data_IF_458510410251
#
_entry.id   IF_458510410251
#
_cell.length_a   1.000
_cell.length_b   1.000
_cell.length_c   1.000
_cell.angle_alpha   90.00
_cell.angle_beta   90.00
_cell.angle_gamma   90.00
#
_symmetry.space_group_name_H-M   'P 1'
#
loop_
_entity.id
_entity.type
_entity.pdbx_description
1 polymer ?
2 non-polymer ?
3 non-polymer ?
4 water ?
#
# COMPACT_ATOMS: atom_id res chain seq x y z
N UNK A 1 -1.13 -11.63 -14.71
CA UNK A 1 -2.29 -11.01 -14.01
C UNK A 1 -1.82 -9.78 -13.23
N UNK A 2 -0.72 -9.89 -12.48
CA UNK A 2 -0.20 -8.79 -11.61
C UNK A 2 0.77 -7.92 -12.41
N UNK A 3 1.12 -8.31 -13.62
CA UNK A 3 2.40 -7.82 -14.16
C UNK A 3 2.46 -6.31 -14.38
N UNK A 4 1.35 -5.64 -14.66
CA UNK A 4 1.46 -4.19 -14.91
C UNK A 4 1.71 -3.42 -13.60
N UNK A 5 1.52 -4.05 -12.42
CA UNK A 5 1.86 -3.42 -11.15
C UNK A 5 3.34 -3.50 -10.82
N UNK A 6 4.09 -4.35 -11.50
CA UNK A 6 5.46 -4.63 -11.08
C UNK A 6 6.36 -3.47 -11.44
N UNK A 7 7.31 -3.20 -10.58
CA UNK A 7 8.30 -2.19 -10.82
C UNK A 7 8.46 -1.26 -9.61
N UNK A 8 9.13 -0.15 -9.87
CA UNK A 8 9.45 0.86 -8.85
C UNK A 8 8.57 2.07 -9.10
N UNK A 9 7.95 2.55 -8.04
CA UNK A 9 6.94 3.60 -8.10
C UNK A 9 7.28 4.67 -7.06
N UNK A 10 7.05 5.91 -7.40
CA UNK A 10 7.37 7.03 -6.50
C UNK A 10 6.13 7.85 -6.24
N UNK A 11 5.91 8.26 -4.99
CA UNK A 11 4.73 9.06 -4.66
C UNK A 11 4.83 10.44 -5.27
N UNK A 12 3.75 10.85 -5.96
CA UNK A 12 3.67 12.17 -6.58
C UNK A 12 2.44 12.96 -6.17
N UNK A 13 1.51 12.42 -5.43
CA UNK A 13 0.33 13.16 -4.96
C UNK A 13 -0.24 12.41 -3.78
N UNK A 14 -0.79 13.13 -2.82
CA UNK A 14 -1.43 12.48 -1.68
C UNK A 14 -2.59 13.34 -1.20
N UNK A 15 -3.73 12.70 -0.98
CA UNK A 15 -4.93 13.34 -0.49
C UNK A 15 -5.45 12.57 0.72
N UNK A 16 -5.64 13.29 1.83
CA UNK A 16 -6.27 12.77 3.03
C UNK A 16 -5.45 11.71 3.78
N UNK A 17 -4.13 11.69 3.58
CA UNK A 17 -3.33 10.69 4.31
C UNK A 17 -3.34 10.98 5.81
N UNK A 18 -3.36 12.25 6.21
CA UNK A 18 -3.44 12.52 7.64
C UNK A 18 -4.73 11.96 8.23
N UNK A 19 -5.85 12.12 7.52
CA UNK A 19 -7.11 11.57 8.01
C UNK A 19 -7.00 10.06 8.21
N UNK A 20 -6.41 9.38 7.24
CA UNK A 20 -6.24 7.92 7.32
C UNK A 20 -5.37 7.52 8.49
N UNK A 21 -4.21 8.14 8.60
CA UNK A 21 -3.32 7.84 9.72
C UNK A 21 -3.98 8.13 11.07
N UNK A 22 -4.67 9.25 11.16
CA UNK A 22 -5.32 9.62 12.42
C UNK A 22 -6.36 8.56 12.78
N UNK A 23 -7.13 8.10 11.80
CA UNK A 23 -8.16 7.07 12.02
C UNK A 23 -7.55 5.79 12.59
N UNK A 24 -6.34 5.45 12.13
CA UNK A 24 -5.61 4.28 12.62
C UNK A 24 -4.97 4.53 13.99
N UNK A 25 -5.03 5.74 14.53
CA UNK A 25 -4.42 6.01 15.84
C UNK A 25 -2.96 6.38 15.78
N UNK A 26 -2.45 6.76 14.63
CA UNK A 26 -1.06 7.19 14.52
C UNK A 26 -0.92 8.53 15.24
N UNK A 27 0.12 8.67 16.04
CA UNK A 27 0.40 9.88 16.81
C UNK A 27 0.75 11.08 15.96
N UNK A 28 0.55 12.27 16.50
CA UNK A 28 0.70 13.49 15.69
C UNK A 28 2.10 13.64 15.14
N UNK A 29 3.13 13.25 15.89
CA UNK A 29 4.49 13.50 15.42
C UNK A 29 4.80 12.59 14.24
N UNK A 30 4.35 11.35 14.28
CA UNK A 30 4.52 10.44 13.14
C UNK A 30 3.73 10.93 11.95
N UNK A 31 2.52 11.41 12.18
CA UNK A 31 1.75 11.97 11.08
C UNK A 31 2.48 13.15 10.42
N UNK A 32 3.13 14.03 11.22
CA UNK A 32 3.88 15.18 10.68
C UNK A 32 4.89 14.69 9.69
N UNK A 33 5.71 13.78 10.19
CA UNK A 33 6.81 13.34 9.32
C UNK A 33 6.28 12.66 8.07
N UNK A 34 5.32 11.76 8.25
CA UNK A 34 4.78 10.99 7.12
C UNK A 34 4.04 11.88 6.11
N UNK A 35 3.54 13.04 6.50
CA UNK A 35 2.87 13.97 5.59
C UNK A 35 3.83 14.61 4.61
N UNK A 36 5.13 14.52 4.88
CA UNK A 36 6.15 15.16 4.05
C UNK A 36 7.10 14.14 3.40
N UNK A 37 6.94 12.86 3.60
CA UNK A 37 7.80 11.94 2.88
C UNK A 37 7.11 11.52 1.59
N UNK A 38 7.94 11.09 0.67
CA UNK A 38 7.48 10.59 -0.64
C UNK A 38 8.07 9.20 -0.81
N UNK A 39 7.37 8.18 -0.35
CA UNK A 39 7.94 6.85 -0.42
C UNK A 39 8.12 6.35 -1.86
N UNK A 40 8.98 5.36 -1.92
CA UNK A 40 9.16 4.52 -3.11
C UNK A 40 8.57 3.16 -2.79
N UNK A 41 7.72 2.65 -3.69
CA UNK A 41 7.11 1.33 -3.56
C UNK A 41 7.65 0.43 -4.68
N UNK A 42 8.23 -0.70 -4.31
CA UNK A 42 8.82 -1.64 -5.27
C UNK A 42 8.00 -2.91 -5.18
N UNK A 43 7.47 -3.35 -6.33
CA UNK A 43 6.64 -4.56 -6.38
C UNK A 43 7.34 -5.51 -7.35
N UNK A 44 7.68 -6.70 -6.87
CA UNK A 44 8.41 -7.70 -7.66
C UNK A 44 7.71 -9.05 -7.49
N UNK A 45 7.86 -9.92 -8.49
CA UNK A 45 7.37 -11.28 -8.36
C UNK A 45 8.46 -12.27 -8.68
N UNK A 46 8.32 -13.42 -8.04
CA UNK A 46 9.14 -14.59 -8.31
C UNK A 46 8.18 -15.76 -8.24
N UNK A 47 7.78 -16.26 -9.43
CA UNK A 47 6.73 -17.27 -9.46
C UNK A 47 5.48 -16.69 -8.82
N UNK A 48 4.88 -17.46 -7.93
CA UNK A 48 3.65 -17.14 -7.21
C UNK A 48 3.88 -16.14 -6.08
N UNK A 49 5.10 -15.76 -5.78
CA UNK A 49 5.36 -14.93 -4.60
C UNK A 49 5.61 -13.48 -5.04
N UNK A 50 4.86 -12.58 -4.46
CA UNK A 50 5.03 -11.14 -4.65
C UNK A 50 5.73 -10.57 -3.44
N UNK A 51 6.61 -9.61 -3.69
CA UNK A 51 7.25 -8.87 -2.62
C UNK A 51 6.99 -7.40 -2.86
N UNK A 52 6.51 -6.72 -1.82
CA UNK A 52 6.16 -5.29 -1.90
C UNK A 52 6.97 -4.58 -0.83
N UNK A 53 7.89 -3.74 -1.29
CA UNK A 53 8.76 -2.93 -0.43
C UNK A 53 8.22 -1.50 -0.44
N UNK A 54 8.25 -0.84 0.71
CA UNK A 54 7.95 0.58 0.79
C UNK A 54 9.10 1.24 1.52
N UNK A 55 9.78 2.16 0.85
CA UNK A 55 10.99 2.78 1.37
C UNK A 55 10.80 4.27 1.50
N UNK A 56 11.31 4.82 2.60
CA UNK A 56 11.33 6.27 2.74
C UNK A 56 12.45 6.67 3.68
N UNK A 57 12.59 7.97 3.86
CA UNK A 57 13.53 8.50 4.86
C UNK A 57 13.08 8.26 6.29
N UNK A 58 11.85 7.89 6.50
CA UNK A 58 11.28 7.71 7.83
C UNK A 58 11.08 6.28 8.22
N UNK A 59 10.36 5.54 7.44
CA UNK A 59 9.93 4.15 7.69
C UNK A 59 10.28 3.33 6.47
N UNK A 60 10.55 2.07 6.69
CA UNK A 60 10.63 1.10 5.62
C UNK A 60 9.82 -0.12 6.01
N UNK A 61 9.18 -0.73 5.01
CA UNK A 61 8.48 -2.00 5.23
C UNK A 61 8.77 -2.93 4.06
N UNK A 62 8.56 -4.22 4.30
CA UNK A 62 8.59 -5.21 3.23
C UNK A 62 7.66 -6.35 3.61
N UNK A 63 6.85 -6.79 2.65
CA UNK A 63 6.02 -7.96 2.80
C UNK A 63 6.22 -8.86 1.59
N UNK A 64 6.10 -10.17 1.83
CA UNK A 64 6.02 -11.15 0.75
C UNK A 64 4.78 -11.99 0.96
N UNK A 65 4.12 -12.33 -0.15
CA UNK A 65 2.85 -13.04 -0.05
C UNK A 65 2.55 -13.73 -1.37
N UNK A 66 1.69 -14.74 -1.28
CA UNK A 66 1.00 -15.30 -2.47
C UNK A 66 -0.38 -14.70 -2.55
N UNK A 67 -0.86 -14.37 -3.76
CA UNK A 67 -2.20 -13.89 -3.89
C UNK A 67 -3.17 -14.90 -3.34
N UNK A 68 -4.14 -14.43 -2.57
CA UNK A 68 -5.19 -15.26 -2.09
C UNK A 68 -4.85 -16.13 -0.90
N UNK A 69 -3.69 -15.93 -0.28
CA UNK A 69 -3.25 -16.71 0.87
C UNK A 69 -2.94 -15.74 2.03
N UNK A 70 -3.58 -15.93 3.16
CA UNK A 70 -3.41 -15.05 4.30
C UNK A 70 -1.95 -15.08 4.78
N UNK A 71 -1.50 -13.94 5.27
CA UNK A 71 -0.15 -13.82 5.84
C UNK A 71 -0.23 -12.88 7.04
N UNK A 72 0.69 -13.09 7.99
CA UNK A 72 0.86 -12.15 9.09
C UNK A 72 1.65 -10.95 8.61
N UNK A 73 1.33 -9.78 9.11
CA UNK A 73 2.01 -8.54 8.73
C UNK A 73 2.09 -7.64 9.97
N UNK A 74 3.21 -6.94 10.06
CA UNK A 74 3.39 -5.88 11.06
C UNK A 74 3.55 -4.58 10.28
N UNK A 75 2.58 -3.69 10.38
CA UNK A 75 2.51 -2.55 9.50
C UNK A 75 3.52 -1.46 9.92
N UNK A 76 3.63 -0.43 9.09
CA UNK A 76 4.56 0.66 9.34
C UNK A 76 4.31 1.34 10.69
N UNK A 77 3.03 1.41 11.07
CA UNK A 77 2.58 1.96 12.34
C UNK A 77 2.44 0.90 13.43
N UNK A 78 3.10 -0.25 13.24
CA UNK A 78 3.23 -1.31 14.29
C UNK A 78 1.94 -2.06 14.61
N UNK A 79 0.97 -2.08 13.69
CA UNK A 79 -0.21 -2.94 13.93
C UNK A 79 0.16 -4.37 13.52
N UNK A 80 -0.23 -5.35 14.34
CA UNK A 80 -0.02 -6.77 13.99
C UNK A 80 -1.35 -7.22 13.38
N UNK A 81 -1.31 -7.50 12.08
CA UNK A 81 -2.57 -7.74 11.33
C UNK A 81 -2.51 -9.06 10.57
N UNK A 82 -3.68 -9.54 10.21
CA UNK A 82 -3.88 -10.72 9.32
C UNK A 82 -4.21 -10.09 7.97
N UNK A 83 -3.44 -10.43 6.95
CA UNK A 83 -3.55 -9.79 5.64
C UNK A 83 -3.82 -10.79 4.55
N UNK A 84 -4.47 -10.30 3.50
CA UNK A 84 -4.62 -11.09 2.26
C UNK A 84 -4.64 -10.08 1.12
N UNK A 85 -4.01 -10.47 0.02
CA UNK A 85 -3.95 -9.63 -1.18
C UNK A 85 -4.54 -10.47 -2.34
N UNK A 86 -5.39 -9.84 -3.13
CA UNK A 86 -6.03 -10.50 -4.27
C UNK A 86 -6.14 -9.51 -5.43
N UNK A 87 -6.45 -10.03 -6.60
CA UNK A 87 -6.86 -9.20 -7.72
C UNK A 87 -8.36 -9.22 -7.82
N UNK A 88 -8.93 -8.04 -8.00
CA UNK A 88 -10.39 -7.86 -8.05
C UNK A 88 -10.67 -6.78 -9.05
N UNK A 89 -11.28 -7.12 -10.18
CA UNK A 89 -11.54 -6.09 -11.18
C UNK A 89 -10.29 -5.47 -11.74
N UNK A 90 -9.19 -6.23 -11.73
CA UNK A 90 -7.91 -5.72 -12.19
C UNK A 90 -7.15 -4.89 -11.15
N UNK A 91 -7.73 -4.70 -9.98
CA UNK A 91 -7.13 -3.93 -8.89
C UNK A 91 -6.46 -4.91 -7.92
N UNK A 92 -5.33 -4.49 -7.36
CA UNK A 92 -4.65 -5.26 -6.34
C UNK A 92 -5.24 -4.83 -4.99
N UNK A 93 -5.97 -5.71 -4.31
CA UNK A 93 -6.70 -5.35 -3.09
C UNK A 93 -6.03 -6.04 -1.92
N UNK A 94 -5.62 -5.23 -0.94
CA UNK A 94 -4.89 -5.73 0.23
C UNK A 94 -5.77 -5.38 1.43
N UNK A 95 -6.24 -6.43 2.09
CA UNK A 95 -7.13 -6.32 3.25
C UNK A 95 -6.34 -6.69 4.49
N UNK A 96 -6.36 -5.82 5.51
CA UNK A 96 -5.74 -6.06 6.81
C UNK A 96 -6.82 -6.13 7.86
N UNK A 97 -6.72 -7.11 8.76
CA UNK A 97 -7.67 -7.34 9.84
C UNK A 97 -6.94 -7.43 11.16
N UNK A 98 -7.44 -6.73 12.18
CA UNK A 98 -6.86 -6.81 13.53
C UNK A 98 -7.88 -6.29 14.51
N UNK A 99 -8.02 -6.94 15.65
CA UNK A 99 -8.90 -6.40 16.72
C UNK A 99 -10.33 -6.19 16.22
N UNK A 100 -10.76 -6.97 15.26
CA UNK A 100 -12.07 -6.77 14.67
C UNK A 100 -12.19 -5.61 13.70
N UNK A 101 -11.13 -4.83 13.48
CA UNK A 101 -11.09 -3.71 12.53
C UNK A 101 -10.60 -4.25 11.20
N UNK A 102 -10.83 -3.45 10.17
CA UNK A 102 -10.27 -3.73 8.85
C UNK A 102 -9.80 -2.43 8.25
N UNK A 103 -8.83 -2.56 7.36
CA UNK A 103 -8.49 -1.49 6.43
C UNK A 103 -8.18 -2.13 5.09
N UNK A 104 -8.49 -1.40 4.03
CA UNK A 104 -8.17 -1.85 2.67
C UNK A 104 -7.21 -0.86 2.03
N UNK A 105 -6.28 -1.46 1.27
CA UNK A 105 -5.28 -0.74 0.49
C UNK A 105 -5.50 -1.25 -0.94
N UNK A 106 -6.08 -0.43 -1.79
CA UNK A 106 -6.50 -0.84 -3.13
C UNK A 106 -5.63 -0.12 -4.13
N UNK A 107 -4.97 -0.87 -5.01
CA UNK A 107 -4.11 -0.27 -6.03
C UNK A 107 -4.73 -0.54 -7.40
N UNK A 108 -4.76 0.50 -8.21
CA UNK A 108 -5.19 0.33 -9.59
C UNK A 108 -4.39 1.22 -10.46
N UNK A 109 -4.36 0.80 -11.70
CA UNK A 109 -3.59 1.51 -12.69
C UNK A 109 -4.56 2.32 -13.52
N UNK A 110 -4.30 3.61 -13.58
CA UNK A 110 -5.13 4.56 -14.35
C UNK A 110 -4.13 5.40 -15.16
N UNK A 111 -4.26 5.07 -16.47
CA UNK A 111 -3.45 5.85 -17.46
C UNK A 111 -1.96 5.81 -17.06
N UNK A 112 -1.53 4.63 -16.64
CA UNK A 112 -0.10 4.36 -16.33
C UNK A 112 0.34 4.77 -14.94
N UNK A 113 -0.50 5.42 -14.17
CA UNK A 113 -0.16 5.78 -12.78
C UNK A 113 -0.80 4.75 -11.88
N UNK A 114 -0.19 4.56 -10.72
CA UNK A 114 -0.73 3.62 -9.75
C UNK A 114 -1.39 4.43 -8.66
N UNK A 115 -2.68 4.22 -8.54
CA UNK A 115 -3.52 4.94 -7.57
C UNK A 115 -3.80 3.99 -6.42
N UNK A 116 -3.35 4.40 -5.23
CA UNK A 116 -3.53 3.65 -3.99
C UNK A 116 -4.62 4.35 -3.19
N UNK A 117 -5.70 3.62 -2.92
CA UNK A 117 -6.79 4.13 -2.11
C UNK A 117 -6.78 3.37 -0.79
N UNK A 118 -6.64 4.12 0.32
CA UNK A 118 -6.56 3.58 1.67
C UNK A 118 -7.85 3.95 2.40
N UNK A 119 -8.55 2.96 2.95
CA UNK A 119 -9.81 3.22 3.62
C UNK A 119 -9.74 2.60 5.00
N UNK A 120 -10.07 3.38 6.03
CA UNK A 120 -10.24 2.86 7.40
C UNK A 120 -11.31 3.71 8.03
N UNK A 121 -12.28 3.08 8.68
CA UNK A 121 -13.36 3.88 9.25
C UNK A 121 -14.07 4.61 8.12
N UNK A 122 -14.23 5.90 8.28
CA UNK A 122 -14.78 6.74 7.22
C UNK A 122 -13.70 7.41 6.39
N UNK A 123 -12.43 7.30 6.78
CA UNK A 123 -11.35 7.99 6.11
C UNK A 123 -10.99 7.28 4.81
N UNK A 124 -10.85 8.10 3.76
CA UNK A 124 -10.48 7.60 2.43
C UNK A 124 -9.35 8.49 1.93
N UNK A 125 -8.20 7.88 1.73
CA UNK A 125 -6.99 8.55 1.26
C UNK A 125 -6.66 8.04 -0.13
N UNK A 126 -6.24 8.96 -1.01
CA UNK A 126 -5.82 8.58 -2.35
C UNK A 126 -4.40 9.06 -2.55
N UNK A 127 -3.47 8.11 -2.83
CA UNK A 127 -2.00 8.29 -3.00
C UNK A 127 -1.71 7.95 -4.46
N UNK A 128 -1.09 8.83 -5.25
CA UNK A 128 -0.75 8.57 -6.64
C UNK A 128 0.73 8.35 -6.76
N UNK A 129 1.05 7.27 -7.44
CA UNK A 129 2.42 6.85 -7.68
C UNK A 129 2.69 6.81 -9.18
N UNK A 130 3.86 7.25 -9.55
CA UNK A 130 4.33 7.21 -10.95
C UNK A 130 5.55 6.29 -11.05
N UNK A 131 5.60 5.61 -12.18
CA UNK A 131 6.60 4.56 -12.40
C UNK A 131 7.94 5.17 -12.65
N UNK A 132 8.93 4.56 -12.05
CA UNK A 132 10.35 4.84 -12.32
C UNK A 132 10.88 3.95 -13.44
N UNK A 133 11.69 4.52 -14.28
CA UNK A 133 12.30 3.78 -15.40
C UNK A 133 13.37 2.84 -14.88
X LIG B 1 1.16 4.35 2.52
X LIG B 1 1.79 4.15 1.17
X LIG B 1 2.24 3.04 0.83
X LIG B 1 1.25 3.24 3.47
X LIG B 1 0.64 3.46 4.83
X LIG B 1 0.86 2.38 5.80
X LIG B 1 0.20 2.55 7.12
X LIG B 1 1.86 5.19 0.42
X LIG C 1 4.12 16.10 1.09
X LIG C 1 4.54 14.80 0.64
X LIG C 1 3.58 14.35 -0.47
X LIG C 1 3.88 15.20 -1.57
X LIG C 1 3.29 15.81 -3.74
X LIG C 1 3.05 14.85 -2.65
X LIG C 1 4.37 15.44 -4.58
X LIG C 1 5.34 15.74 -6.72
X LIG C 1 4.44 16.36 -5.67
X LIG C 1 6.71 15.60 -6.22
X LIG C 1 9.00 15.05 -6.76
X LIG C 1 7.56 14.96 -7.13
X LIG C 1 9.13 14.29 -5.56
#
# INVERSE_FOLDING_TARGET
>A
MVDAFLGTWKLVDSKNFDDYMKSLGVGFATRQVASMTKPTTIIEKNGDILTLKTHSTFKNTEISFKLGVEFDETTADDRKVKSIVTLDGGKLVHLQKWDGQETTLVRELIDGKLILTLTHGTAVCTRTYEKEA
>B hetero
1 6NA CA C O CB CG CD C6 OXT
>C hetero
1 1PE OH2 C12 C22 OH3 C13 C23 OH4 C14 C24 OH5 C15 C25 OH6
#
